data_IF_358888107278
#
_entry.id   IF_358888107278
#
_cell.length_a   1.000
_cell.length_b   1.000
_cell.length_c   1.000
_cell.angle_alpha   90.00
_cell.angle_beta   90.00
_cell.angle_gamma   90.00
#
_symmetry.space_group_name_H-M   'P 1'
#
loop_
_entity.id
_entity.type
_entity.pdbx_description
1 polymer ?
#
# COMPACT_ATOMS: atom_id res chain seq x y z
N UNK A 1 21.18 -3.02 -4.37
CA UNK A 1 20.94 -2.02 -4.01
C UNK A 1 20.22 -1.35 -3.61
N UNK A 2 20.71 -0.08 -3.10
CA UNK A 2 20.41 0.36 -2.25
C UNK A 2 18.70 1.10 -2.58
N UNK A 3 19.06 1.91 -3.73
CA UNK A 3 17.63 2.44 -4.49
C UNK A 3 16.16 1.21 -4.22
N UNK A 4 16.45 -0.15 -4.48
CA UNK A 4 15.95 -1.31 -4.53
C UNK A 4 15.37 -1.53 -3.09
N UNK A 5 16.68 -1.45 -1.71
CA UNK A 5 16.21 -1.30 -0.91
C UNK A 5 15.14 -0.72 -0.69
N UNK A 6 15.57 0.64 -0.82
CA UNK A 6 14.12 1.82 -0.45
C UNK A 6 12.89 1.89 -1.19
N UNK A 7 13.08 1.10 -2.60
CA UNK A 7 11.34 0.61 -2.95
C UNK A 7 11.01 -0.54 -2.05
N UNK A 8 11.57 -1.47 -1.89
CA UNK A 8 10.62 -2.75 -1.33
C UNK A 8 10.71 -2.09 0.08
N UNK A 9 11.18 -1.21 1.15
CA UNK A 9 10.96 -0.83 2.42
C UNK A 9 9.14 0.07 2.36
N UNK A 10 9.46 0.71 1.26
CA UNK A 10 8.47 1.54 0.62
C UNK A 10 7.07 0.86 0.47
N UNK A 11 6.91 -0.29 -0.21
CA UNK A 11 6.06 -1.05 -0.37
C UNK A 11 6.12 -1.79 0.51
N UNK A 12 6.58 -3.02 1.40
CA UNK A 12 5.94 -3.17 2.78
C UNK A 12 5.44 -2.47 3.41
N UNK A 13 5.94 -0.86 4.33
CA UNK A 13 5.21 -0.11 4.91
C UNK A 13 3.95 0.26 4.53
N UNK A 14 3.44 0.05 2.87
CA UNK A 14 2.21 0.58 2.34
C UNK A 14 1.54 -0.76 2.61
N UNK A 15 1.96 -1.89 2.72
CA UNK A 15 1.37 -3.21 3.16
C UNK A 15 0.75 -3.23 4.61
N UNK A 16 1.81 -2.88 5.60
CA UNK A 16 1.13 -2.92 6.62
C UNK A 16 0.58 -1.47 7.19
N UNK A 17 0.42 -0.75 6.47
CA UNK A 17 -0.55 0.55 6.77
C UNK A 17 -2.13 -0.11 6.37
N UNK A 18 -1.95 -0.54 5.14
CA UNK A 18 -3.31 -1.12 4.79
C UNK A 18 -4.12 -2.10 6.02
N UNK A 19 -3.42 -3.02 6.07
CA UNK A 19 -3.31 -3.72 7.34
C UNK A 19 -4.10 -3.29 8.38
N UNK A 20 -3.27 -1.84 8.85
CA UNK A 20 -3.94 -1.47 10.23
C UNK A 20 -4.95 -0.98 9.58
N UNK A 21 -5.28 -0.11 8.77
CA UNK A 21 -6.29 0.17 8.28
C UNK A 21 -7.61 -0.34 8.01
N UNK A 22 -7.61 -1.64 7.84
CA UNK A 22 -8.54 -2.46 7.81
C UNK A 22 -8.65 -3.99 9.05
N UNK A 23 -7.97 -3.06 9.94
CA UNK A 23 -7.86 -3.92 11.28
C UNK A 23 -9.41 -3.82 12.23
N UNK A 24 -10.22 -4.56 12.69
CA UNK A 24 -11.15 -4.29 12.66
C UNK A 24 -12.41 -4.41 11.70
N UNK A 25 -12.39 -4.52 10.28
CA UNK A 25 -13.37 -3.54 9.50
C UNK A 25 -13.64 -5.10 8.86
N UNK A 26 -15.18 -4.99 8.47
CA UNK A 26 -15.88 -6.04 8.18
C UNK A 26 -15.76 -5.39 6.47
N UNK A 27 -16.10 -6.12 5.64
CA UNK A 27 -16.56 -5.95 4.15
C UNK A 27 -17.42 -4.55 3.63
N UNK A 28 -18.43 -5.17 4.38
CA UNK A 28 -19.65 -4.14 4.61
C UNK A 28 -18.95 -2.54 5.25
N UNK A 29 -18.30 -3.12 6.52
CA UNK A 29 -17.74 -1.20 6.95
C UNK A 29 -17.02 -0.98 5.88
N UNK A 30 -15.99 -1.30 5.53
CA UNK A 30 -15.12 -0.72 4.46
C UNK A 30 -15.63 -0.54 3.39
N UNK A 31 -16.62 -0.91 3.13
CA UNK A 31 -17.68 -0.39 1.57
C UNK A 31 -18.16 1.15 2.16
N UNK A 32 -18.40 1.09 3.05
CA UNK A 32 -19.34 2.23 3.54
C UNK A 32 -18.40 3.40 4.13
N UNK A 33 -16.81 3.25 4.34
CA UNK A 33 -16.25 4.57 4.71
C UNK A 33 -15.26 4.67 3.70
N UNK A 34 -15.71 5.90 3.30
CA UNK A 34 -14.79 6.41 2.38
C UNK A 34 -13.67 6.71 2.32
N UNK A 35 -13.16 7.49 3.76
CA UNK A 35 -11.82 7.45 4.34
C UNK A 35 -11.13 6.81 4.34
N UNK A 36 -11.20 5.34 4.63
CA UNK A 36 -10.71 4.22 4.65
C UNK A 36 -10.23 3.45 3.36
N UNK A 37 -11.44 3.65 2.67
CA UNK A 37 -11.20 3.40 0.97
C UNK A 37 -10.43 4.15 0.03
N UNK A 38 -10.46 5.46 0.70
CA UNK A 38 -9.19 5.97 -0.22
C UNK A 38 -8.12 6.00 0.03
N UNK A 39 -7.84 5.77 1.39
CA UNK A 39 -6.43 5.76 2.11
C UNK A 39 -6.01 3.90 1.74
N UNK A 40 -6.73 3.10 1.67
CA UNK A 40 -6.25 1.99 0.70
C UNK A 40 -5.82 1.95 -0.37
N UNK A 41 -6.52 2.99 -1.27
CA UNK A 41 -6.47 3.26 -2.60
C UNK A 41 -4.89 3.80 -2.59
N UNK A 42 -4.73 4.73 -1.53
CA UNK A 42 -3.45 5.63 -1.89
C UNK A 42 -2.60 4.75 -1.61
N UNK A 43 -2.47 3.75 -0.94
CA UNK A 43 -1.28 3.10 -0.61
C UNK A 43 -1.02 2.16 -1.49
N UNK A 44 -2.15 1.69 -1.85
CA UNK A 44 -1.88 0.32 -3.53
C UNK A 44 -1.58 1.43 -4.85
N UNK A 45 -1.60 2.57 -4.94
CA UNK A 45 -1.24 3.43 -5.75
C UNK A 45 0.67 3.32 -5.64
N UNK A 46 1.02 3.67 -4.14
CA UNK A 46 2.66 3.70 -3.24
C UNK A 46 2.86 2.42 -3.99
N UNK A 47 2.64 1.19 -3.69
CA UNK A 47 2.92 0.14 -4.05
C UNK A 47 3.25 0.09 -5.72
N UNK A 48 2.26 0.35 -6.69
CA UNK A 48 2.50 0.23 -7.93
C UNK A 48 3.64 1.21 -8.01
N UNK A 49 3.89 2.20 -7.78
CA UNK A 49 4.91 3.08 -8.40
C UNK A 49 6.00 2.74 -7.86
N UNK A 50 6.31 1.98 -6.67
CA UNK A 50 7.73 1.12 -6.04
C UNK A 50 7.37 0.02 -7.03
N UNK A 51 6.62 -0.52 -7.33
CA UNK A 51 6.86 -2.04 -8.10
C UNK A 51 7.44 -1.67 -9.60
N UNK A 52 6.75 -0.96 -10.26
CA UNK A 52 7.55 0.03 -11.38
C UNK A 52 8.66 0.58 -11.21
N UNK A 53 9.41 1.00 -10.24
CA UNK A 53 10.95 1.33 -10.04
C UNK A 53 11.87 0.07 -10.10
N UNK A 54 10.85 -0.56 -9.47
CA UNK A 54 11.70 -2.15 -9.06
C UNK A 54 11.81 -2.87 -10.24
N UNK A 55 10.67 -2.42 -11.31
CA UNK A 55 10.57 -3.60 -12.47
C UNK A 55 11.97 -2.97 -13.41
N UNK A 56 12.32 -1.59 -13.30
CA UNK A 56 12.84 -1.27 -14.20
C UNK A 56 14.59 -1.08 -13.57
N UNK A 57 14.61 -1.55 -12.60
CA UNK A 57 16.02 -2.16 -12.08
C UNK A 57 16.59 -3.25 -12.11
N UNK A 58 15.64 -4.42 -12.24
CA UNK A 58 15.41 -5.77 -12.05
C UNK A 58 15.50 -6.18 -13.77
#
# INVERSE_FOLDING_TARGET
MKENEVYLKHMLEAIESIEEYLNGCSYDSFLKDKKTVDAVVRELEIIGEASNKLSDEF
#
